data_IF_144700366234
#
_entry.id   IF_144700366234
#
_cell.length_a   1.000
_cell.length_b   1.000
_cell.length_c   1.000
_cell.angle_alpha   90.00
_cell.angle_beta   90.00
_cell.angle_gamma   90.00
#
_symmetry.space_group_name_H-M   'P 1'
#
loop_
_entity.id
_entity.type
_entity.pdbx_description
1 polymer ?
#
# COMPACT_ATOMS: atom_id res chain seq x y z
N UNK A 1 9.63 -0.48 9.10
CA UNK A 1 9.47 -0.64 7.44
C UNK A 1 9.28 1.10 7.00
N UNK A 2 10.07 1.70 6.11
CA UNK A 2 9.77 2.79 5.90
C UNK A 2 8.85 3.65 5.04
N UNK A 3 8.24 4.64 5.06
CA UNK A 3 7.46 5.41 3.81
C UNK A 3 8.44 5.56 2.81
N UNK A 4 9.68 5.92 2.91
CA UNK A 4 10.90 6.22 1.84
C UNK A 4 11.03 4.69 1.14
N UNK A 5 10.71 3.54 1.99
CA UNK A 5 11.65 2.40 1.12
C UNK A 5 10.14 1.86 -0.22
N UNK A 6 9.09 2.64 -0.07
CA UNK A 6 7.57 2.29 -0.97
C UNK A 6 8.47 2.87 -2.51
N UNK A 7 8.64 4.00 -2.62
CA UNK A 7 9.34 4.70 -3.34
C UNK A 7 10.23 4.10 -4.38
N UNK A 8 11.33 3.66 -3.33
CA UNK A 8 12.59 2.82 -3.38
C UNK A 8 12.38 1.19 -4.13
N UNK A 9 11.62 0.49 -3.45
CA UNK A 9 11.00 -1.00 -4.17
C UNK A 9 9.91 -0.78 -4.53
N UNK A 10 9.08 0.39 -4.89
CA UNK A 10 7.89 -0.34 -5.24
C UNK A 10 7.16 0.70 -6.51
N UNK A 11 8.30 2.28 -6.35
CA UNK A 11 8.36 2.96 -7.76
C UNK A 11 8.15 3.02 -8.72
N UNK A 12 9.09 1.90 -9.37
CA UNK A 12 9.53 1.02 -10.39
C UNK A 12 7.91 0.57 -10.97
N UNK A 13 7.54 -0.51 -9.98
CA UNK A 13 6.20 -1.42 -10.59
C UNK A 13 5.38 -0.27 -10.62
N UNK A 14 5.16 0.36 -9.69
CA UNK A 14 3.78 1.21 -9.73
C UNK A 14 3.92 2.04 -10.88
N UNK A 15 4.99 2.69 -11.60
CA UNK A 15 4.90 3.72 -12.83
C UNK A 15 4.93 2.89 -13.99
N UNK A 16 4.84 1.28 -14.21
CA UNK A 16 4.84 0.14 -15.00
C UNK A 16 3.64 0.11 -15.27
N UNK A 17 2.63 0.29 -13.94
CA UNK A 17 0.79 0.54 -14.32
C UNK A 17 0.08 1.74 -14.20
N UNK A 18 1.20 2.47 -14.79
CA UNK A 18 0.63 3.93 -14.54
C UNK A 18 0.10 5.06 -12.85
N UNK A 19 0.88 4.46 -11.99
CA UNK A 19 0.85 5.07 -10.92
C UNK A 19 1.70 6.16 -10.92
N UNK A 20 1.32 7.37 -10.12
CA UNK A 20 2.39 8.29 -10.05
C UNK A 20 2.31 9.02 -8.91
N UNK A 21 2.92 8.85 -7.79
CA UNK A 21 3.34 9.57 -6.87
C UNK A 21 2.47 10.57 -6.38
N UNK A 22 1.46 10.87 -5.59
CA UNK A 22 0.39 11.87 -5.75
C UNK A 22 0.99 12.82 -4.27
N UNK A 23 0.97 12.12 -3.16
CA UNK A 23 1.94 12.89 -1.69
C UNK A 23 2.17 11.83 -0.56
N UNK A 24 2.56 12.05 0.30
CA UNK A 24 3.30 11.40 1.30
C UNK A 24 3.02 12.04 2.72
N UNK A 25 1.97 11.42 3.43
CA UNK A 25 2.16 11.85 4.47
C UNK A 25 3.35 10.90 5.83
N UNK A 26 4.13 11.24 6.35
CA UNK A 26 4.54 10.65 7.18
C UNK A 26 4.72 10.08 7.94
N UNK A 27 3.53 11.30 8.77
CA UNK A 27 3.39 10.97 10.36
C UNK A 27 1.81 10.84 10.14
N UNK A 28 0.84 9.89 10.69
CA UNK A 28 -0.39 9.81 11.42
C UNK A 28 -0.46 9.13 12.52
N UNK A 29 -1.00 9.74 13.41
CA UNK A 29 -1.81 8.86 14.61
C UNK A 29 -2.52 8.43 14.34
N UNK A 30 -2.68 6.95 14.18
CA UNK A 30 -3.78 5.74 14.54
C UNK A 30 -3.98 5.07 15.35
N UNK A 31 -5.22 5.15 16.25
CA UNK A 31 -5.23 4.34 17.74
C UNK A 31 -4.10 4.63 18.32
N UNK A 32 -4.02 5.73 18.74
CA UNK A 32 -2.50 6.78 19.57
C UNK A 32 -1.32 5.86 19.26
N UNK A 33 -0.81 5.21 17.73
CA UNK A 33 0.30 4.50 17.22
C UNK A 33 0.69 5.60 16.06
N UNK A 34 2.08 5.49 15.77
CA UNK A 34 2.35 6.02 14.89
C UNK A 34 2.08 5.09 13.29
N UNK A 35 1.44 5.52 12.25
CA UNK A 35 1.51 5.37 10.87
C UNK A 35 2.21 6.21 9.93
N UNK A 36 2.11 5.80 8.55
CA UNK A 36 2.69 6.72 7.72
C UNK A 36 1.55 6.15 6.06
N UNK A 37 1.19 6.83 5.55
CA UNK A 37 0.99 6.90 4.06
C UNK A 37 1.24 7.18 3.08
N UNK A 38 1.54 6.91 1.90
CA UNK A 38 1.82 7.15 0.60
C UNK A 38 1.02 6.61 -0.20
N UNK A 39 0.71 8.27 -1.11
CA UNK A 39 -0.44 8.07 -2.20
C UNK A 39 0.04 8.35 -3.60
N UNK A 40 -0.38 7.05 -3.89
CA UNK A 40 -0.38 6.97 -5.57
C UNK A 40 -1.61 7.13 -6.14
N UNK A 41 -1.39 7.76 -7.84
CA UNK A 41 -2.49 7.78 -8.55
C UNK A 41 -2.52 7.23 -10.22
N UNK A 42 -3.10 6.99 -10.60
CA UNK A 42 -3.69 6.50 -11.82
C UNK A 42 -4.51 7.19 -12.64
N UNK A 43 -4.42 6.74 -13.93
CA UNK A 43 -5.81 6.92 -14.80
C UNK A 43 -7.46 6.60 -14.16
N UNK A 44 -7.06 5.61 -13.10
CA UNK A 44 -8.48 4.90 -13.21
C UNK A 44 -8.64 4.81 -11.76
N UNK A 45 -7.42 4.51 -10.93
CA UNK A 45 -8.05 4.70 -9.51
C UNK A 45 -6.83 5.56 -8.75
N UNK A 46 -7.03 6.03 -7.28
CA UNK A 46 -6.01 5.91 -6.08
C UNK A 46 -5.74 4.87 -5.77
N UNK A 47 -4.35 4.97 -5.33
CA UNK A 47 -3.43 3.70 -4.90
C UNK A 47 -2.78 4.24 -3.31
N UNK A 48 -3.26 3.56 -2.24
CA UNK A 48 -2.44 3.72 -0.88
C UNK A 48 -1.61 2.85 -0.53
N UNK A 49 -0.31 2.90 -0.26
CA UNK A 49 0.61 2.08 0.51
C UNK A 49 1.06 2.84 1.79
N UNK A 50 0.36 1.75 2.94
CA UNK A 50 0.54 2.61 4.21
C UNK A 50 1.06 1.40 5.30
N UNK A 51 1.15 1.80 6.32
CA UNK A 51 1.80 0.85 7.43
C UNK A 51 1.01 1.70 8.67
N UNK A 52 0.62 0.97 9.70
CA UNK A 52 0.76 1.39 11.30
C UNK A 52 1.31 0.23 12.11
N UNK A 53 1.10 1.01 13.12
CA UNK A 53 2.22 0.31 14.34
C UNK A 53 0.99 -0.98 14.91
N UNK A 54 -0.12 0.07 14.87
CA UNK A 54 -1.07 -0.87 15.70
C UNK A 54 -1.26 -1.98 14.86
N UNK A 55 -1.61 -2.56 13.59
CA UNK A 55 -1.60 -3.35 13.19
C UNK A 55 -0.09 -4.03 12.32
N UNK A 56 0.56 -3.34 12.04
CA UNK A 56 2.09 -3.86 11.94
C UNK A 56 2.50 -4.18 10.59
N UNK A 57 1.53 -4.39 9.98
CA UNK A 57 1.76 -4.62 8.32
C UNK A 57 1.50 -3.27 7.32
N UNK A 58 2.16 -3.55 6.12
CA UNK A 58 1.85 -2.52 5.42
C UNK A 58 0.52 -2.92 4.50
N UNK A 59 -0.12 -2.14 3.60
CA UNK A 59 -1.66 -2.69 3.10
C UNK A 59 -1.29 -1.78 1.72
N UNK A 60 -2.18 -2.49 0.85
CA UNK A 60 -2.31 -2.02 -0.38
C UNK A 60 -3.92 -1.67 -0.28
N UNK A 61 -4.28 -0.26 -0.65
CA UNK A 61 -5.57 0.11 -0.32
C UNK A 61 -5.68 1.28 -2.26
N UNK A 62 -7.16 0.66 -2.35
CA UNK A 62 -7.56 0.93 -3.80
C UNK A 62 -8.31 2.30 -3.39
N UNK A 63 -8.98 2.99 -3.98
CA UNK A 63 -9.89 3.94 -4.23
C UNK A 63 -10.13 4.31 -5.53
N UNK A 64 -11.82 4.82 -5.64
CA UNK A 64 -11.87 5.53 -7.22
C UNK A 64 -11.12 7.33 -7.02
N UNK A 65 -11.46 7.87 -7.80
CA UNK A 65 -10.55 9.22 -8.24
C UNK A 65 -11.30 9.89 -7.63
N UNK A 66 -12.37 10.26 -7.52
CA UNK A 66 -13.17 11.08 -6.48
C UNK A 66 -13.23 10.96 -4.83
N UNK A 67 -12.46 10.30 -4.64
CA UNK A 67 -12.07 9.90 -3.22
C UNK A 67 -11.07 10.69 -2.95
N UNK A 68 -11.83 11.07 -1.43
CA UNK A 68 -10.66 11.96 -0.59
C UNK A 68 -8.99 11.47 -0.70
N UNK A 69 -8.54 12.10 -0.50
CA UNK A 69 -6.70 11.95 0.06
C UNK A 69 -7.28 11.36 1.70
N UNK A 70 -7.30 10.30 2.22
CA UNK A 70 -7.38 10.07 3.42
C UNK A 70 -6.89 9.13 4.16
N UNK A 71 -6.57 9.17 5.23
CA UNK A 71 -6.10 7.22 5.96
C UNK A 71 -6.78 6.51 5.82
N UNK A 72 -6.63 5.11 4.79
CA UNK A 72 -7.84 4.27 4.54
C UNK A 72 -7.78 2.87 5.70
N UNK A 73 -7.33 2.97 6.17
CA UNK A 73 -7.60 2.87 7.72
C UNK A 73 -8.51 2.91 8.82
N UNK A 74 -8.43 4.47 8.71
CA UNK A 74 -9.58 5.45 8.99
C UNK A 74 -10.67 5.53 8.00
N UNK A 75 -10.71 5.45 6.98
CA UNK A 75 -11.78 5.28 5.72
C UNK A 75 -12.80 5.97 6.08
N UNK A 76 -13.11 6.90 6.63
CA UNK A 76 -14.36 8.14 6.83
C UNK A 76 -14.99 8.09 5.82
N UNK A 77 -14.81 7.68 4.35
CA UNK A 77 -15.59 8.04 2.84
C UNK A 77 -16.03 6.64 3.03
N UNK A 78 -15.51 5.65 3.50
CA UNK A 78 -15.67 4.60 2.79
C UNK A 78 -15.28 3.81 1.35
N UNK A 79 -14.68 5.02 0.96
CA UNK A 79 -14.34 4.52 -0.55
C UNK A 79 -13.21 3.64 -0.59
N UNK A 80 -12.40 3.67 0.13
CA UNK A 80 -11.30 2.71 0.54
C UNK A 80 -11.11 1.20 1.33
N UNK A 81 -10.63 0.43 -0.22
CA UNK A 81 -10.83 -0.68 0.15
C UNK A 81 -9.23 -1.21 0.36
N UNK A 82 -9.57 -2.64 0.61
CA UNK A 82 -8.03 -3.13 0.68
C UNK A 82 -7.84 -3.86 -0.69
N UNK A 83 -6.57 -3.96 -1.15
CA UNK A 83 -6.40 -4.58 -2.86
C UNK A 83 -6.52 -6.07 -2.76
N UNK A 84 -6.46 -6.54 -1.64
CA UNK A 84 -6.46 -8.16 -1.32
C UNK A 84 -7.64 -8.54 -1.24
N UNK A 85 -8.96 -7.65 -0.52
CA UNK A 85 -9.98 -8.02 -0.42
C UNK A 85 -10.89 -8.10 -1.76
N UNK A 86 -10.37 -7.12 -2.63
CA UNK A 86 -10.79 -7.02 -3.89
C UNK A 86 -10.44 -8.13 -5.06
N UNK A 87 -9.69 -8.87 -4.43
CA UNK A 87 -9.28 -10.23 -5.48
C UNK A 87 -9.21 -11.38 -5.01
N UNK A 88 -10.04 -12.26 -5.30
CA UNK A 88 -9.98 -13.76 -4.91
C UNK A 88 -8.87 -14.63 -5.86
N UNK A 89 -7.79 -14.07 -6.25
CA UNK A 89 -6.52 -14.38 -6.70
C UNK A 89 -5.70 -15.19 -5.78
N UNK A 90 -6.00 -16.46 -5.67
CA UNK A 90 -4.76 -17.16 -4.71
C UNK A 90 -3.07 -16.60 -5.40
N UNK A 91 -2.42 -15.85 -5.04
CA UNK A 91 -0.87 -15.47 -5.14
C UNK A 91 -0.01 -16.61 -5.21
N UNK A 92 -0.45 -17.73 -4.64
CA UNK A 92 0.77 -19.07 -4.56
C UNK A 92 2.04 -18.15 -3.64
N UNK A 93 2.55 -16.81 -3.16
CA UNK A 93 3.15 -16.17 -2.56
C UNK A 93 3.39 -16.85 -1.02
N UNK A 94 4.60 -17.38 -0.98
CA UNK A 94 5.21 -18.00 0.44
C UNK A 94 5.25 -16.67 1.85
N UNK A 95 4.68 -16.43 2.35
CA UNK A 95 5.09 -15.28 3.37
C UNK A 95 6.56 -15.15 3.84
N UNK A 96 7.00 -14.13 3.94
CA UNK A 96 8.60 -14.50 4.31
C UNK A 96 8.61 -14.30 5.70
N UNK A 97 9.22 -15.33 5.99
CA UNK A 97 9.50 -15.26 7.47
C UNK A 97 9.87 -13.78 8.42
N UNK A 98 9.53 -13.83 9.60
CA UNK A 98 9.66 -12.34 10.71
C UNK A 98 11.04 -11.83 10.64
N UNK A 99 11.74 -12.96 10.70
CA UNK A 99 13.75 -12.61 10.52
C UNK A 99 13.89 -12.16 9.04
N UNK A 100 13.44 -12.24 7.67
CA UNK A 100 13.73 -12.54 6.86
C UNK A 100 14.11 -10.31 6.73
N UNK A 101 15.15 -10.18 6.16
CA UNK A 101 15.57 -8.48 5.57
C UNK A 101 14.23 -7.68 5.34
N UNK A 102 14.38 -6.58 5.54
CA UNK A 102 14.29 -5.17 4.87
C UNK A 102 13.67 -5.35 2.99
N UNK A 103 14.50 -5.67 2.56
CA UNK A 103 14.14 -5.67 0.94
C UNK A 103 13.64 -6.97 0.49
N UNK A 104 13.82 -8.48 1.20
CA UNK A 104 13.30 -9.87 1.12
C UNK A 104 11.31 -9.33 1.24
N UNK A 105 11.38 -8.50 2.21
CA UNK A 105 9.60 -7.46 2.54
C UNK A 105 9.00 -7.47 1.43
N UNK A 106 10.05 -6.65 0.81
CA UNK A 106 9.28 -5.31 -0.36
C UNK A 106 9.21 -6.01 -1.62
N UNK A 107 10.17 -7.06 -1.86
CA UNK A 107 10.43 -7.59 -2.83
C UNK A 107 9.05 -9.01 -2.99
N UNK A 108 8.93 -9.42 -1.68
CA UNK A 108 7.55 -10.11 -1.76
C UNK A 108 6.38 -9.06 -1.48
N UNK A 109 6.33 -7.75 -1.19
CA UNK A 109 5.18 -7.26 -1.33
C UNK A 109 5.04 -6.34 -2.87
N UNK A 110 5.73 -6.30 -3.57
CA UNK A 110 5.82 -5.75 -4.72
C UNK A 110 5.40 -6.79 -6.00
N UNK A 111 5.80 -8.59 -5.70
CA UNK A 111 5.22 -9.46 -6.33
C UNK A 111 3.90 -9.92 -6.18
N UNK A 112 3.78 -9.54 -4.46
CA UNK A 112 2.27 -9.38 -3.76
C UNK A 112 1.07 -8.68 -4.92
N UNK A 113 1.38 -7.03 -4.78
CA UNK A 113 0.89 -6.40 -5.83
C UNK A 113 1.08 -7.20 -7.28
N UNK A 114 1.76 -7.01 -7.79
CA UNK A 114 1.81 -7.79 -9.65
C UNK A 114 0.71 -8.46 -9.38
N UNK A 115 0.71 -9.73 -8.73
CA UNK A 115 -0.41 -10.55 -8.57
C UNK A 115 -1.66 -10.38 -8.43
N UNK A 116 -1.89 -9.42 -8.04
CA UNK A 116 -4.03 -8.77 -8.04
C UNK A 116 -3.87 -7.85 -8.52
N UNK A 117 -3.17 -7.01 -9.47
CA UNK A 117 -2.92 -5.89 -10.21
C UNK A 117 -3.27 -6.00 -12.25
N UNK A 118 -2.95 -7.78 -12.16
CA UNK A 118 -2.89 -8.03 -13.46
C UNK A 118 -4.46 -9.22 -13.82
#
# INVERSE_FOLDING_TARGET
>A
MSYTDVEKYMGPTLSQYGFELESIEPSIEYGERPAWAVYFRSADCKLQVCWSAREGSVDFMLAPLDAPTEFGLVNKSKKWQFLLSLSDFDDGLATPPLSAGVETWWRWRTALFESHVV
#
